data_IF_116518376548
#
_entry.id   IF_116518376548
#
_cell.length_a   1.000
_cell.length_b   1.000
_cell.length_c   1.000
_cell.angle_alpha   90.00
_cell.angle_beta   90.00
_cell.angle_gamma   90.00
#
_symmetry.space_group_name_H-M   'P 1'
#
loop_
_entity.id
_entity.type
_entity.pdbx_description
1 polymer ?
#
# COMPACT_ATOMS: atom_id res chain seq x y z
N UNK A 1 -25.64 -8.17 -15.79
CA UNK A 1 -26.17 -7.64 -14.36
C UNK A 1 -25.76 -5.99 -14.79
N UNK A 2 -27.06 -5.19 -13.87
CA UNK A 2 -26.35 -4.13 -13.93
C UNK A 2 -25.29 -3.31 -13.36
N UNK A 3 -24.28 -2.09 -13.64
CA UNK A 3 -23.31 -2.08 -12.19
C UNK A 3 -24.11 -1.63 -11.22
N UNK A 4 -23.19 -1.87 -10.25
CA UNK A 4 -23.31 -1.69 -8.62
C UNK A 4 -22.85 -0.07 -8.44
N UNK A 5 -23.52 0.84 -7.51
CA UNK A 5 -22.84 2.14 -7.18
C UNK A 5 -22.16 1.86 -5.39
N UNK A 6 -21.29 2.01 -6.06
CA UNK A 6 -19.96 1.46 -4.61
C UNK A 6 -19.42 2.55 -4.26
N UNK A 7 -19.81 3.33 -2.93
CA UNK A 7 -19.20 4.60 -2.54
C UNK A 7 -17.92 4.24 -1.66
N UNK A 8 -16.79 4.35 -2.10
CA UNK A 8 -15.38 4.40 -1.36
C UNK A 8 -15.49 5.84 -0.02
N UNK A 9 -15.21 5.21 0.96
CA UNK A 9 -14.84 6.43 2.07
C UNK A 9 -13.48 5.27 2.62
N UNK A 10 -12.27 6.35 2.89
CA UNK A 10 -11.42 5.86 3.60
C UNK A 10 -10.49 6.99 4.51
N UNK A 11 -10.36 6.25 5.66
CA UNK A 11 -9.40 7.30 6.74
C UNK A 11 -8.16 7.84 5.81
N UNK A 12 -7.26 6.87 4.92
CA UNK A 12 -6.77 7.13 4.09
C UNK A 12 -6.81 7.40 2.71
N UNK A 13 -6.93 8.43 2.16
CA UNK A 13 -6.32 9.04 0.35
C UNK A 13 -5.34 9.90 0.17
N UNK A 14 -4.98 9.73 -1.16
CA UNK A 14 -4.40 10.95 -1.47
C UNK A 14 -5.48 12.35 -1.83
N UNK A 15 -4.70 13.29 -1.19
CA UNK A 15 -4.89 14.61 -1.35
C UNK A 15 -4.20 15.58 -1.27
N UNK A 16 -4.07 17.04 -1.30
CA UNK A 16 -3.33 18.07 -1.21
C UNK A 16 -2.51 18.00 -0.11
N UNK A 17 -2.75 17.73 1.32
CA UNK A 17 -1.93 17.50 2.32
C UNK A 17 -1.44 16.60 2.49
N UNK A 18 -1.56 15.27 2.01
CA UNK A 18 -0.70 14.08 2.11
C UNK A 18 -0.68 13.55 0.48
N UNK A 19 -0.08 13.82 -0.34
CA UNK A 19 -0.51 13.47 -2.06
C UNK A 19 0.02 11.79 -1.78
N UNK A 20 0.73 10.96 -0.96
CA UNK A 20 1.37 9.51 -1.14
C UNK A 20 0.13 8.76 0.14
N UNK A 21 -0.72 9.19 0.74
CA UNK A 21 -1.13 8.81 2.12
C UNK A 21 -2.48 7.82 1.10
N UNK A 22 -2.47 6.55 1.38
CA UNK A 22 -3.33 5.43 0.62
C UNK A 22 -3.60 5.33 -0.47
N UNK A 23 -2.79 5.47 -1.46
CA UNK A 23 -2.52 4.81 -2.99
C UNK A 23 -3.15 3.87 -3.04
N UNK A 24 -2.72 2.71 -2.20
CA UNK A 24 -3.16 1.20 -2.18
C UNK A 24 -5.05 1.26 -2.41
N UNK A 25 -5.88 2.49 -1.45
CA UNK A 25 -6.64 2.69 -1.49
C UNK A 25 -7.59 3.01 -3.20
N UNK A 26 -6.71 4.06 -3.21
CA UNK A 26 -7.22 4.71 -4.95
C UNK A 26 -7.45 3.55 -6.06
N UNK A 27 -6.12 2.86 -5.73
CA UNK A 27 -6.14 1.77 -6.72
C UNK A 27 -7.27 0.40 -6.46
N UNK A 28 -7.47 0.23 -5.53
CA UNK A 28 -8.73 -0.49 -5.46
C UNK A 28 -10.24 -0.37 -5.51
N UNK A 29 -9.97 1.15 -5.36
CA UNK A 29 -11.47 1.97 -5.82
C UNK A 29 -11.18 1.80 -7.93
N UNK A 30 -10.08 2.38 -7.91
CA UNK A 30 -9.51 2.15 -9.48
C UNK A 30 -9.80 0.49 -10.47
N UNK A 31 -9.67 -1.00 -9.40
CA UNK A 31 -10.15 -1.93 -10.16
C UNK A 31 -11.54 -1.97 -9.55
N UNK A 32 -12.04 -1.78 -8.99
CA UNK A 32 -13.22 -1.79 -8.57
C UNK A 32 -14.30 -1.37 -9.69
N UNK A 33 -13.73 -0.07 -10.25
CA UNK A 33 -14.35 0.80 -11.43
C UNK A 33 -14.63 0.06 -12.79
N UNK A 34 -13.40 -1.32 -12.50
CA UNK A 34 -13.76 -2.13 -13.75
C UNK A 34 -15.16 -2.34 -14.35
N UNK A 35 -15.53 -3.00 -13.12
CA UNK A 35 -17.02 -3.84 -13.00
C UNK A 35 -18.38 -3.04 -12.14
N UNK A 36 -18.50 -1.85 -11.79
CA UNK A 36 -18.91 -1.12 -11.04
C UNK A 36 -18.76 0.52 -11.38
N UNK A 37 -19.63 0.86 -11.18
CA UNK A 37 -20.30 2.61 -10.72
C UNK A 37 -19.20 2.66 -9.47
N UNK A 38 -17.96 3.73 -9.37
CA UNK A 38 -17.65 4.25 -8.26
C UNK A 38 -17.20 5.62 -8.04
N UNK A 39 -17.93 6.10 -6.79
CA UNK A 39 -17.24 7.40 -6.13
C UNK A 39 -16.80 7.49 -4.81
N UNK A 40 -15.94 8.56 -4.55
CA UNK A 40 -14.79 8.16 -3.44
C UNK A 40 -15.41 9.27 -2.91
N UNK A 41 -15.23 9.04 -1.36
CA UNK A 41 -15.53 10.53 -0.38
C UNK A 41 -14.11 10.74 0.60
N UNK A 42 -13.75 11.40 0.73
CA UNK A 42 -12.48 11.42 1.81
C UNK A 42 -12.82 12.82 2.39
N UNK A 43 -12.25 12.81 3.94
CA UNK A 43 -12.77 13.50 5.04
C UNK A 43 -11.53 13.96 5.79
N UNK A 44 -10.73 15.09 5.71
CA UNK A 44 -9.44 15.14 6.02
C UNK A 44 -9.55 16.88 7.04
N UNK A 45 -8.56 16.85 8.01
CA UNK A 45 -8.74 17.89 8.72
C UNK A 45 -7.20 19.23 8.07
N UNK A 46 -7.54 20.07 7.60
CA UNK A 46 -6.84 21.12 7.40
C UNK A 46 -6.54 22.34 8.01
N UNK A 47 -5.05 22.20 8.59
CA UNK A 47 -5.10 23.45 9.62
C UNK A 47 -4.47 24.80 9.16
N UNK A 48 -3.96 24.66 7.79
CA UNK A 48 -4.29 26.11 7.35
C UNK A 48 -5.03 26.69 6.78
N UNK A 49 -6.48 26.51 6.22
CA UNK A 49 -7.84 26.61 6.12
C UNK A 49 -8.51 27.43 7.18
N UNK A 50 -9.29 28.33 6.70
CA UNK A 50 -9.93 29.83 7.55
C UNK A 50 -11.20 28.99 7.57
N UNK A 51 -11.94 28.81 6.23
CA UNK A 51 -13.42 28.07 6.16
C UNK A 51 -13.63 26.71 6.78
N UNK A 52 -14.79 26.49 7.75
CA UNK A 52 -14.86 25.60 8.07
C UNK A 52 -15.11 24.07 7.47
N UNK A 53 -15.07 24.36 6.23
CA UNK A 53 -15.79 23.04 5.13
C UNK A 53 -14.83 23.52 3.71
N UNK A 54 -13.91 23.30 3.08
CA UNK A 54 -13.84 23.07 1.75
C UNK A 54 -14.21 22.09 1.07
N UNK A 55 -14.75 21.80 -0.24
CA UNK A 55 -15.39 21.05 -1.03
C UNK A 55 -14.14 20.91 -2.72
N UNK A 56 -13.49 19.65 -2.48
CA UNK A 56 -12.53 19.52 -3.78
C UNK A 56 -13.41 18.56 -4.63
N UNK A 57 -13.89 18.80 -5.75
CA UNK A 57 -14.89 17.96 -6.72
C UNK A 57 -14.22 17.10 -8.07
N UNK A 58 -13.80 16.13 -8.15
CA UNK A 58 -13.03 16.03 -9.67
C UNK A 58 -13.12 14.64 -10.35
N UNK A 59 -12.73 14.70 -11.14
CA UNK A 59 -12.73 13.14 -11.54
C UNK A 59 -11.14 12.87 -11.76
N UNK A 60 -10.96 12.11 -10.81
CA UNK A 60 -9.27 11.43 -10.86
C UNK A 60 -9.58 9.80 -11.50
N UNK A 61 -8.65 8.93 -12.40
CA UNK A 61 -8.64 8.51 -13.26
C UNK A 61 -9.72 7.51 -13.65
N UNK A 62 -10.84 8.75 -13.97
CA UNK A 62 -12.52 8.33 -14.52
C UNK A 62 -13.09 8.21 -13.59
N UNK A 63 -12.70 8.35 -11.84
CA UNK A 63 -13.66 8.32 -10.69
C UNK A 63 -13.93 9.93 -10.37
N UNK A 64 -15.11 9.84 -9.95
CA UNK A 64 -15.76 11.29 -8.94
C UNK A 64 -15.14 10.91 -7.50
N UNK A 65 -14.41 11.97 -7.19
CA UNK A 65 -13.92 12.12 -6.26
C UNK A 65 -13.49 13.03 -5.34
N UNK A 66 -14.75 13.31 -4.28
CA UNK A 66 -14.65 14.86 -3.45
C UNK A 66 -13.88 14.20 -1.93
N UNK A 67 -13.58 15.00 -2.22
CA UNK A 67 -12.09 15.16 -1.06
C UNK A 67 -13.12 16.79 -0.02
N UNK A 68 -13.44 16.08 0.86
CA UNK A 68 -13.86 17.34 2.26
C UNK A 68 -12.78 17.85 3.15
N UNK A 69 -12.12 19.33 3.29
CA UNK A 69 -11.13 19.49 4.05
C UNK A 69 -11.95 20.27 5.35
N UNK A 70 -11.70 19.86 6.42
CA UNK A 70 -12.40 20.31 7.46
C UNK A 70 -11.15 21.14 8.63
N UNK A 71 -11.70 22.74 8.78
CA UNK A 71 -10.53 23.33 9.75
C UNK A 71 -10.20 22.34 10.25
N UNK A 72 -9.30 22.33 10.70
CA UNK A 72 -8.21 21.22 11.71
C UNK A 72 -8.15 22.25 13.07
N UNK A 73 -8.29 21.76 14.36
CA UNK A 73 -7.71 22.36 15.43
C UNK A 73 -7.25 21.50 16.39
N UNK A 74 -6.43 22.14 17.57
CA UNK A 74 -6.26 21.45 18.92
C UNK A 74 -6.83 20.77 19.63
N UNK A 75 -8.39 21.01 19.29
CA UNK A 75 -9.46 19.78 19.89
C UNK A 75 -9.69 18.65 19.14
N UNK A 76 -9.59 17.65 19.56
CA UNK A 76 -9.50 16.43 18.94
C UNK A 76 -11.16 15.84 19.04
N UNK A 77 -11.90 16.58 20.26
CA UNK A 77 -13.15 16.22 19.79
C UNK A 77 -14.37 17.09 19.10
N UNK A 78 -13.70 18.55 18.67
CA UNK A 78 -14.08 19.14 17.88
C UNK A 78 -13.55 18.81 16.54
N UNK A 79 -12.59 18.30 16.26
CA UNK A 79 -12.37 18.00 14.83
C UNK A 79 -12.59 16.24 14.40
N UNK A 80 -13.17 15.45 15.63
CA UNK A 80 -13.96 14.80 15.42
C UNK A 80 -15.44 15.22 14.95
N UNK A 81 -15.99 15.83 15.42
CA UNK A 81 -17.47 16.21 15.25
C UNK A 81 -17.42 16.78 13.31
N UNK A 82 -16.43 17.91 13.20
CA UNK A 82 -16.07 18.38 12.17
C UNK A 82 -16.11 16.73 11.01
N UNK A 83 -14.76 16.14 11.06
CA UNK A 83 -14.85 15.22 10.36
C UNK A 83 -16.26 14.26 9.95
N UNK A 84 -17.27 14.19 11.01
CA UNK A 84 -18.30 13.63 11.03
C UNK A 84 -19.20 13.92 10.09
N UNK A 85 -19.56 15.80 10.56
CA UNK A 85 -19.96 16.44 10.11
C UNK A 85 -19.89 17.19 8.30
N UNK A 86 -18.32 16.83 8.00
CA UNK A 86 -17.84 16.97 6.76
C UNK A 86 -18.07 15.65 5.52
N UNK A 87 -18.13 14.03 6.33
CA UNK A 87 -18.72 13.41 5.53
C UNK A 87 -20.31 13.29 5.10
N UNK A 88 -20.96 13.57 6.71
CA UNK A 88 -22.31 14.02 6.04
C UNK A 88 -22.70 14.96 4.65
N UNK A 89 -21.74 16.25 4.60
CA UNK A 89 -22.04 17.18 3.76
C UNK A 89 -21.46 16.44 2.40
N UNK A 90 -20.72 15.64 2.64
CA UNK A 90 -19.89 15.19 1.07
C UNK A 90 -20.60 14.23 0.96
N UNK A 91 -21.56 13.08 1.60
CA UNK A 91 -22.35 12.10 1.04
C UNK A 91 -23.62 12.73 0.61
N UNK A 92 -24.40 13.43 1.35
CA UNK A 92 -25.59 14.57 0.71
C UNK A 92 -24.53 15.19 -1.09
N UNK A 93 -23.99 14.99 -1.32
CA UNK A 93 -23.54 15.59 -2.85
C UNK A 93 -23.45 13.79 -4.17
N UNK A 94 -23.28 13.08 -3.02
CA UNK A 94 -22.65 11.72 -3.70
C UNK A 94 -23.85 10.77 -4.26
N UNK A 95 -24.02 10.01 -5.43
CA UNK A 95 -25.48 9.30 -5.64
C UNK A 95 -25.19 8.28 -4.54
N UNK A 96 -26.94 8.03 -4.31
CA UNK A 96 -27.09 6.66 -3.41
C UNK A 96 -26.42 5.75 -3.68
N UNK A 97 -25.40 4.86 -2.59
CA UNK A 97 -24.69 3.86 -2.95
C UNK A 97 -25.34 2.67 -2.86
N UNK A 98 -25.32 1.41 -3.37
CA UNK A 98 -26.03 0.38 -3.10
C UNK A 98 -25.23 -0.70 -1.32
N UNK A 99 -23.97 -0.11 -1.64
CA UNK A 99 -23.15 -0.48 -1.10
C UNK A 99 -21.89 0.34 -0.58
N UNK A 100 -21.68 0.50 0.71
CA UNK A 100 -20.25 1.57 1.00
C UNK A 100 -18.74 0.55 0.98
N UNK A 101 -17.78 0.65 0.90
CA UNK A 101 -16.31 -0.06 0.94
C UNK A 101 -15.73 1.04 1.55
N UNK A 102 -15.25 0.91 2.66
CA UNK A 102 -14.62 1.38 4.25
C UNK A 102 -13.66 0.76 3.82
N UNK A 103 -12.61 1.52 4.19
CA UNK A 103 -11.08 1.00 4.25
C UNK A 103 -10.08 1.67 5.65
N UNK A 104 -9.79 1.20 6.32
CA UNK A 104 -8.83 1.27 7.27
C UNK A 104 -9.97 1.32 8.55
N UNK A 105 -9.86 0.23 9.83
CA UNK A 105 -11.10 0.05 10.80
C UNK A 105 -10.73 1.46 11.94
N UNK A 106 -10.72 2.97 11.38
CA UNK A 106 -9.80 3.62 12.27
C UNK A 106 -11.21 4.57 12.52
N UNK A 107 -11.45 5.34 13.81
CA UNK A 107 -12.64 5.96 14.46
C UNK A 107 -13.24 6.49 12.97
N UNK A 108 -12.64 7.17 11.96
CA UNK A 108 -13.53 8.20 10.86
C UNK A 108 -14.26 7.12 10.33
N UNK A 109 -14.24 5.72 10.17
CA UNK A 109 -15.01 4.46 9.97
C UNK A 109 -16.41 4.33 10.45
N UNK A 110 -16.56 5.45 11.26
CA UNK A 110 -17.94 5.51 12.27
C UNK A 110 -18.93 5.20 11.65
N UNK A 111 -18.57 6.86 10.36
CA UNK A 111 -19.51 7.22 9.64
C UNK A 111 -20.21 5.79 8.04
N UNK A 112 -19.36 4.91 8.05
CA UNK A 112 -20.00 3.66 7.17
C UNK A 112 -20.88 3.27 8.23
N UNK A 113 -20.53 3.10 10.09
CA UNK A 113 -21.53 2.17 10.71
C UNK A 113 -23.08 3.08 10.73
N UNK A 114 -23.00 4.71 11.08
CA UNK A 114 -24.12 5.69 10.45
C UNK A 114 -24.91 5.16 9.42
N UNK A 115 -24.05 4.91 8.28
CA UNK A 115 -24.88 5.19 6.94
C UNK A 115 -25.42 3.60 7.10
N UNK A 116 -25.16 2.62 7.25
CA UNK A 116 -25.89 1.48 7.52
C UNK A 116 -26.75 1.34 8.39
N UNK A 117 -26.83 2.27 10.01
CA UNK A 117 -27.86 2.27 10.81
C UNK A 117 -29.44 3.14 10.58
N UNK A 118 -28.72 4.20 9.94
CA UNK A 118 -29.70 5.16 9.01
C UNK A 118 -30.64 4.77 7.46
N UNK A 119 -29.67 4.54 6.91
CA UNK A 119 -29.90 4.25 5.75
C UNK A 119 -30.02 2.95 4.87
N UNK A 120 -29.52 2.28 6.31
CA UNK A 120 -29.46 0.52 5.89
C UNK A 120 -28.96 0.28 4.72
N UNK A 121 -27.51 0.95 4.41
CA UNK A 121 -26.09 0.78 3.33
C UNK A 121 -25.93 -0.03 4.10
N UNK A 122 -25.05 -1.58 3.74
CA UNK A 122 -24.13 -2.47 3.89
C UNK A 122 -23.43 -1.42 3.79
N UNK A 123 -22.08 -2.32 4.61
CA UNK A 123 -20.67 -2.34 4.11
C UNK A 123 -19.89 -3.06 4.57
N UNK A 124 -18.47 -3.33 3.21
CA UNK A 124 -17.48 -3.74 3.37
C UNK A 124 -16.40 -2.84 3.75
N UNK A 125 -15.12 -3.38 4.61
CA UNK A 125 -14.03 -2.41 5.38
C UNK A 125 -12.86 -3.49 5.05
N UNK A 126 -12.19 -2.92 3.86
CA UNK A 126 -10.91 -3.35 3.67
C UNK A 126 -9.93 -2.68 4.60
N UNK A 127 -8.57 -3.74 5.21
CA UNK A 127 -7.81 -3.40 6.26
C UNK A 127 -6.64 -3.49 5.59
N UNK A 128 -5.72 -2.27 5.84
CA UNK A 128 -4.15 -2.27 5.31
C UNK A 128 -3.44 -1.67 6.47
N UNK A 129 -3.87 -1.38 7.64
CA UNK A 129 -3.03 -0.93 8.64
C UNK A 129 -2.00 -2.00 9.48
N UNK A 130 -1.03 -1.63 9.46
CA UNK A 130 -0.27 -2.78 10.33
C UNK A 130 -0.21 -2.45 11.73
N UNK A 131 -0.69 -1.56 12.24
CA UNK A 131 -1.19 -1.45 13.94
C UNK A 131 -2.11 -2.57 13.92
N UNK A 132 -2.79 -2.94 13.32
CA UNK A 132 -3.12 -4.69 13.58
C UNK A 132 -2.02 -5.84 14.05
N UNK A 133 -1.26 -5.95 12.98
CA UNK A 133 -0.50 -6.34 13.23
C UNK A 133 0.46 -7.12 14.90
N UNK A 134 0.42 -7.99 14.80
CA UNK A 134 0.85 -8.49 16.82
C UNK A 134 1.60 -7.87 16.82
N UNK A 135 3.08 -7.36 16.02
CA UNK A 135 3.89 -7.01 17.05
C UNK A 135 3.70 -5.19 17.05
N UNK A 136 2.68 -4.85 16.69
CA UNK A 136 2.18 -3.61 16.96
C UNK A 136 1.25 -3.16 17.90
N UNK A 137 0.83 -4.51 18.36
CA UNK A 137 -0.44 -4.27 19.82
C UNK A 137 -0.36 -3.42 21.11
N UNK A 138 0.95 -3.38 21.24
CA UNK A 138 1.25 -2.59 22.72
C UNK A 138 1.39 -1.14 21.89
N UNK A 139 0.99 -1.18 21.02
CA UNK A 139 0.93 0.46 20.73
C UNK A 139 -0.68 0.69 20.44
N UNK A 140 -1.63 0.17 20.47
CA UNK A 140 -2.90 -0.02 20.43
C UNK A 140 -3.69 1.09 21.57
N UNK A 141 -4.08 1.62 21.28
CA UNK A 141 -4.98 2.37 22.42
C UNK A 141 -6.45 1.25 22.59
N UNK A 142 -6.67 1.53 24.16
CA UNK A 142 -7.68 0.84 24.46
C UNK A 142 -8.90 1.00 23.68
N UNK A 143 -9.17 2.79 23.39
CA UNK A 143 -10.31 3.40 22.53
C UNK A 143 -10.32 2.80 21.35
N UNK A 144 -8.82 2.73 20.58
CA UNK A 144 -8.67 2.61 19.13
C UNK A 144 -9.07 1.06 19.11
N UNK A 145 -9.01 -0.21 19.88
CA UNK A 145 -9.29 -1.38 19.25
C UNK A 145 -10.82 -1.38 20.01
N UNK A 146 -11.50 -0.86 21.00
CA UNK A 146 -12.94 -0.64 20.99
C UNK A 146 -13.42 -0.27 19.98
N UNK A 147 -13.38 0.87 19.88
CA UNK A 147 -13.72 1.73 18.25
C UNK A 147 -14.01 0.96 17.22
N UNK A 148 -12.48 0.14 16.94
CA UNK A 148 -12.20 -1.07 15.59
C UNK A 148 -13.65 -1.87 15.92
N UNK A 149 -13.40 -2.71 16.52
CA UNK A 149 -14.81 -4.10 16.92
C UNK A 149 -15.57 -3.25 17.26
N UNK A 150 -16.54 -1.92 17.24
CA UNK A 150 -17.73 -1.70 17.14
C UNK A 150 -17.90 -1.79 15.66
N UNK A 151 -16.95 -1.02 14.75
CA UNK A 151 -16.53 -0.89 13.28
C UNK A 151 -16.93 -2.23 12.97
N UNK A 152 -15.81 -2.97 13.14
CA UNK A 152 -15.57 -4.85 12.76
C UNK A 152 -17.54 -5.24 12.82
N UNK A 153 -17.81 -5.26 14.13
CA UNK A 153 -19.25 -6.07 14.19
C UNK A 153 -20.26 -5.41 13.32
N UNK A 154 -20.63 -4.55 12.79
CA UNK A 154 -21.24 -3.73 11.71
C UNK A 154 -20.93 -3.93 10.40
N UNK A 155 -19.79 -4.08 9.83
CA UNK A 155 -19.41 -4.77 8.69
C UNK A 155 -19.65 -6.21 8.45
N UNK A 156 -20.32 -5.88 6.93
CA UNK A 156 -21.12 -7.19 6.21
C UNK A 156 -19.50 -8.22 6.06
N UNK A 157 -18.46 -7.84 5.58
CA UNK A 157 -17.14 -8.43 5.76
C UNK A 157 -16.30 -7.76 5.91
N UNK A 158 -15.03 -8.31 6.72
CA UNK A 158 -13.69 -7.41 6.83
C UNK A 158 -12.76 -7.81 5.38
N UNK A 159 -12.47 -7.29 4.47
CA UNK A 159 -10.84 -7.84 3.92
C UNK A 159 -9.90 -7.84 4.11
N UNK A 160 -8.83 -8.62 5.24
CA UNK A 160 -7.72 -7.84 5.19
C UNK A 160 -7.08 -8.25 3.70
N UNK A 161 -5.97 -7.12 3.57
CA UNK A 161 -5.36 -7.77 2.52
C UNK A 161 -3.58 -9.05 2.46
N UNK A 162 -3.51 -9.09 3.47
CA UNK A 162 -2.74 -11.09 3.26
C UNK A 162 -3.36 -11.80 4.74
N UNK A 163 -3.33 -13.03 4.32
CA UNK A 163 -3.45 -14.28 5.57
C UNK A 163 -2.99 -13.76 6.82
N UNK A 164 -1.33 -12.93 6.81
CA UNK A 164 -1.03 -12.47 8.05
C UNK A 164 -2.14 -12.00 8.86
N UNK A 165 -2.49 -10.87 8.51
CA UNK A 165 -3.35 -9.72 8.52
C UNK A 165 -4.39 -10.44 9.45
N UNK A 166 -5.61 -11.15 8.43
CA UNK A 166 -6.56 -12.01 8.71
C UNK A 166 -6.27 -12.92 10.40
N UNK A 167 -5.07 -13.54 9.98
CA UNK A 167 -5.06 -14.74 11.67
C UNK A 167 -4.78 -13.54 12.50
N UNK A 168 -3.83 -12.21 12.43
CA UNK A 168 -3.73 -11.20 13.85
C UNK A 168 -5.19 -10.55 13.69
N UNK A 169 -5.93 -10.38 12.93
CA UNK A 169 -7.12 -9.57 13.30
C UNK A 169 -8.55 -10.59 13.96
N UNK A 170 -8.29 -12.18 13.82
CA UNK A 170 -9.29 -13.53 14.67
C UNK A 170 -7.90 -13.07 16.14
N UNK A 171 -7.11 -13.53 16.31
CA UNK A 171 -6.43 -13.31 17.42
C UNK A 171 -6.80 -12.06 18.21
N UNK A 172 -7.05 -10.59 17.90
CA UNK A 172 -7.66 -9.81 18.28
C UNK A 172 -9.62 -9.83 18.59
N UNK A 173 -9.23 -10.65 18.20
CA UNK A 173 -11.20 -11.04 18.66
C UNK A 173 -11.91 -10.48 18.08
N UNK A 174 -11.74 -10.31 16.51
CA UNK A 174 -12.62 -10.00 15.53
C UNK A 174 -13.61 -11.09 14.99
N UNK A 175 -14.59 -10.94 15.32
CA UNK A 175 -15.64 -12.52 14.59
C UNK A 175 -16.43 -11.90 13.45
N UNK A 176 -16.31 -11.10 12.51
CA UNK A 176 -16.83 -10.76 11.67
C UNK A 176 -16.19 -11.88 10.57
N UNK A 177 -17.51 -11.95 9.41
CA UNK A 177 -16.67 -12.81 8.30
C UNK A 177 -15.60 -12.00 7.61
N UNK A 178 -14.54 -12.82 7.45
CA UNK A 178 -13.21 -12.14 6.41
C UNK A 178 -13.21 -13.27 5.34
N UNK A 179 -12.77 -12.20 4.45
CA UNK A 179 -11.92 -12.98 3.30
C UNK A 179 -10.74 -11.89 2.59
N UNK A 180 -8.97 -12.36 2.44
CA UNK A 180 -8.57 -11.89 2.23
C UNK A 180 -8.64 -11.44 0.28
N UNK A 181 -8.20 -10.65 0.29
CA UNK A 181 -8.38 -9.52 -0.81
C UNK A 181 -7.04 -8.53 -1.09
N UNK A 182 -6.07 -9.11 -1.60
CA UNK A 182 -5.12 -8.28 -1.60
C UNK A 182 -5.12 -7.25 -2.40
N UNK A 183 -3.73 -6.09 -2.16
CA UNK A 183 -3.74 -5.14 -2.78
C UNK A 183 -3.30 -5.38 -4.80
N UNK A 184 -3.40 -4.25 -4.98
CA UNK A 184 -3.50 -4.69 -6.98
C UNK A 184 -2.72 -3.53 -7.29
N UNK A 185 -2.02 -3.89 -8.59
CA UNK A 185 -0.75 -3.36 -9.13
C UNK A 185 -1.30 -2.99 -10.87
N UNK A 186 -1.24 -1.96 -11.30
CA UNK A 186 -1.32 -2.21 -12.49
C UNK A 186 -0.38 -2.58 -13.87
N UNK A 187 -0.56 -3.81 -13.90
CA UNK A 187 0.50 -4.58 -14.79
C UNK A 187 0.52 -4.07 -16.61
N UNK A 188 -0.63 -3.36 -16.64
CA UNK A 188 -0.50 -2.23 -18.08
C UNK A 188 0.64 -1.54 -17.70
N UNK A 189 0.67 -0.55 -16.53
CA UNK A 189 1.69 0.21 -16.60
C UNK A 189 3.24 -0.08 -15.70
N UNK A 190 2.86 -1.15 -15.05
CA UNK A 190 4.19 -1.95 -14.72
C UNK A 190 4.39 -2.72 -15.31
N UNK A 191 4.87 -2.98 -16.70
CA UNK A 191 5.24 -3.78 -18.22
C UNK A 191 6.46 -4.40 -17.49
N UNK A 192 6.28 -5.52 -18.84
CA UNK A 192 8.02 -6.72 -18.22
C UNK A 192 8.82 -5.74 -19.01
N UNK A 193 10.31 -5.67 -18.43
CA UNK A 193 11.42 -5.19 -18.77
C UNK A 193 11.76 -6.18 -20.49
N UNK A 194 11.97 -5.17 -21.28
CA UNK A 194 12.57 -5.65 -22.13
C UNK A 194 14.23 -5.96 -22.46
N UNK A 195 15.12 -5.19 -21.78
CA UNK A 195 16.43 -5.15 -22.01
C UNK A 195 16.39 -5.41 -20.01
N UNK A 196 17.98 -6.06 -20.08
CA UNK A 196 18.71 -6.06 -18.95
C UNK A 196 19.82 -5.06 -18.43
N UNK A 197 19.86 -4.43 -17.64
CA UNK A 197 21.26 -3.27 -17.72
C UNK A 197 22.79 -4.46 -17.47
N UNK A 198 23.44 -3.46 -18.24
CA UNK A 198 24.83 -3.81 -18.47
C UNK A 198 25.12 -3.92 -17.27
N UNK A 199 24.85 -3.38 -16.50
CA UNK A 199 25.91 -3.26 -15.20
C UNK A 199 24.58 -3.78 -14.06
N UNK A 200 24.97 -4.53 -13.65
CA UNK A 200 24.09 -5.56 -12.45
C UNK A 200 23.73 -4.43 -11.56
N UNK A 201 21.81 -4.15 -11.28
CA UNK A 201 21.36 -2.84 -10.44
C UNK A 201 20.73 -3.35 -9.82
N UNK A 202 21.16 -2.87 -8.27
CA UNK A 202 20.04 -3.32 -7.37
C UNK A 202 18.82 -2.22 -6.85
N UNK A 203 17.81 -2.17 -6.67
CA UNK A 203 17.07 -1.16 -6.48
C UNK A 203 16.35 -1.26 -5.35
N UNK A 204 16.64 -0.38 -4.45
CA UNK A 204 15.24 0.16 -3.53
C UNK A 204 14.54 1.82 -3.65
N UNK A 205 12.82 1.12 -3.24
CA UNK A 205 12.16 2.23 -3.22
C UNK A 205 11.47 2.35 -2.04
N UNK A 206 11.15 3.33 -1.31
CA UNK A 206 10.50 3.61 -0.08
C UNK A 206 9.89 4.91 0.32
N UNK A 207 9.46 5.11 1.16
CA UNK A 207 9.47 6.19 2.08
C UNK A 207 10.42 6.80 2.61
N UNK A 208 11.25 5.85 2.66
CA UNK A 208 13.02 5.92 3.53
C UNK A 208 12.94 6.01 5.17
N UNK A 209 11.54 5.79 5.34
CA UNK A 209 11.32 5.75 7.21
C UNK A 209 12.17 4.98 7.71
N UNK A 210 12.66 4.68 9.10
CA UNK A 210 13.54 3.72 9.45
C UNK A 210 12.91 2.43 9.81
N UNK A 211 11.81 2.11 9.47
CA UNK A 211 11.11 1.06 9.45
C UNK A 211 11.53 -0.11 7.95
N UNK A 212 11.81 0.90 7.21
CA UNK A 212 12.40 0.60 5.84
C UNK A 212 14.04 0.40 5.97
N UNK A 213 14.87 0.55 6.65
CA UNK A 213 16.31 0.48 6.87
C UNK A 213 17.32 0.95 5.77
N UNK A 214 16.36 2.15 5.10
CA UNK A 214 17.68 2.53 3.85
C UNK A 214 19.14 2.48 4.08
N UNK A 215 19.30 2.85 5.49
CA UNK A 215 20.86 3.35 5.76
C UNK A 215 21.41 2.06 6.12
N UNK A 216 21.03 0.74 6.60
CA UNK A 216 21.61 -0.43 6.60
C UNK A 216 21.70 -1.32 4.91
N UNK A 217 21.13 -0.94 4.23
CA UNK A 217 20.61 -1.13 2.92
C UNK A 217 22.32 -0.55 2.11
N UNK A 218 22.52 0.64 2.79
CA UNK A 218 23.42 1.04 2.19
C UNK A 218 25.02 0.38 2.54
N UNK A 219 24.97 0.45 3.98
CA UNK A 219 26.11 0.12 4.99
C UNK A 219 26.35 -1.33 4.06
N UNK A 220 25.40 -2.70 3.69
CA UNK A 220 25.53 -3.73 2.95
C UNK A 220 26.59 -3.22 1.87
N UNK A 221 25.72 -2.64 1.02
CA UNK A 221 26.50 -1.88 -0.07
C UNK A 221 27.90 -1.83 -0.64
N UNK A 222 28.14 -0.99 0.81
CA UNK A 222 29.51 -0.47 1.30
C UNK A 222 30.31 -1.73 1.29
N UNK A 223 30.18 -2.85 2.01
CA UNK A 223 30.89 -4.13 2.15
C UNK A 223 30.58 -4.75 0.98
N UNK A 224 29.72 -5.14 -0.05
CA UNK A 224 29.78 -5.62 -1.12
C UNK A 224 30.63 -5.16 -2.07
N UNK A 225 30.80 -3.68 -2.23
CA UNK A 225 31.71 -3.00 -2.86
C UNK A 225 33.03 -3.44 -2.61
N UNK A 226 33.47 -3.47 -0.98
CA UNK A 226 35.08 -4.19 -1.12
C UNK A 226 35.68 -5.29 -1.78
N UNK A 227 34.56 -6.28 -2.08
CA UNK A 227 34.72 -7.25 -2.81
C UNK A 227 34.39 -7.68 -4.30
N UNK A 228 33.43 -6.75 -4.34
CA UNK A 228 32.88 -6.71 -6.28
C UNK A 228 32.97 -5.38 -6.38
N UNK A 229 33.25 -4.99 -7.63
CA UNK A 229 33.09 -3.62 -8.58
C UNK A 229 31.67 -3.24 -9.36
N UNK A 230 31.37 -4.82 -9.51
CA UNK A 230 30.80 -4.74 -11.07
C UNK A 230 29.18 -4.62 -10.79
N UNK A 231 28.42 -3.66 -9.70
CA UNK A 231 27.12 -3.62 -9.71
C UNK A 231 26.88 -2.38 -9.36
N UNK A 232 26.00 -1.60 -9.16
CA UNK A 232 25.39 -0.54 -8.89
C UNK A 232 24.14 -0.76 -7.34
N UNK A 233 23.41 0.10 -6.78
CA UNK A 233 22.45 0.42 -6.05
C UNK A 233 22.00 1.73 -6.41
N UNK A 234 20.76 1.76 -6.75
CA UNK A 234 19.08 3.20 -6.81
C UNK A 234 18.69 2.77 -5.22
N UNK A 235 18.94 3.69 -5.00
CA UNK A 235 17.81 4.05 -3.63
C UNK A 235 17.10 5.52 -3.66
N UNK A 236 15.71 5.52 -2.99
CA UNK A 236 15.18 6.68 -3.24
C UNK A 236 13.74 6.48 -3.06
N UNK A 237 13.00 7.57 -2.78
CA UNK A 237 11.38 7.76 -2.83
C UNK A 237 10.92 8.90 -1.95
N UNK A 238 9.61 8.86 -1.33
CA UNK A 238 9.60 9.58 -0.45
C UNK A 238 10.11 9.48 1.03
N UNK A 239 11.10 10.65 0.89
CA UNK A 239 11.64 10.64 2.85
C UNK A 239 12.87 11.44 2.49
N UNK A 240 13.92 11.06 3.41
CA UNK A 240 15.00 12.19 3.64
C UNK A 240 15.99 11.64 2.74
N UNK A 241 16.04 12.08 1.14
CA UNK A 241 17.24 11.32 0.33
C UNK A 241 18.52 12.39 0.57
N UNK A 242 18.25 13.32 1.17
CA UNK A 242 19.09 14.18 1.76
C UNK A 242 20.20 13.18 2.85
N UNK A 243 19.61 12.98 3.95
CA UNK A 243 20.73 11.60 4.60
C UNK A 243 21.29 11.10 3.82
N UNK A 244 20.66 10.05 2.98
CA UNK A 244 21.24 9.12 2.39
C UNK A 244 22.75 9.85 1.41
N UNK A 245 22.07 10.74 0.66
CA UNK A 245 23.32 11.34 0.12
C UNK A 245 24.61 12.24 0.80
N UNK A 246 24.25 12.45 1.72
CA UNK A 246 25.59 12.76 3.22
C UNK A 246 26.09 11.41 3.41
N UNK A 247 25.34 10.21 3.74
CA UNK A 247 26.16 9.35 4.50
C UNK A 247 26.98 8.42 2.97
N UNK A 248 26.36 8.59 1.26
CA UNK A 248 26.80 8.24 0.58
C UNK A 248 28.64 8.85 0.01
N UNK A 249 28.18 10.36 0.35
CA UNK A 249 29.59 11.24 0.37
C UNK A 249 30.83 10.72 1.36
N UNK A 250 30.06 10.33 2.48
CA UNK A 250 31.17 10.35 3.53
C UNK A 250 31.79 8.93 3.56
N UNK A 251 31.20 7.77 2.22
CA UNK A 251 31.63 6.89 1.84
C UNK A 251 32.42 6.76 0.85
N UNK A 252 32.53 7.94 0.10
CA UNK A 252 32.70 8.03 -0.89
C UNK A 252 31.96 7.15 -2.39
N UNK A 253 30.76 6.76 -2.08
CA UNK A 253 30.30 5.69 -2.88
C UNK A 253 29.26 5.95 -3.87
N UNK A 254 29.83 7.49 -4.52
CA UNK A 254 28.80 8.04 -5.53
C UNK A 254 29.23 7.55 -6.85
N UNK A 255 30.14 7.17 -7.33
CA UNK A 255 30.42 5.99 -8.34
C UNK A 255 29.75 5.25 -8.74
N UNK A 256 29.02 4.11 -7.53
CA UNK A 256 28.00 2.93 -7.57
C UNK A 256 27.00 3.44 -6.91
N UNK A 257 26.69 4.17 -6.06
CA UNK A 257 25.27 4.42 -5.58
C UNK A 257 24.29 5.74 -5.96
N UNK A 258 23.25 5.50 -6.03
CA UNK A 258 22.65 6.79 -7.14
C UNK A 258 21.31 6.63 -6.07
N UNK A 259 20.76 7.83 -5.75
CA UNK A 259 19.78 8.41 -4.92
C UNK A 259 18.84 8.82 -6.30
N UNK A 260 17.23 9.00 -5.48
CA UNK A 260 16.52 9.85 -6.39
C UNK A 260 15.45 10.08 -5.67
N UNK A 261 14.55 11.52 -5.47
CA UNK A 261 13.53 11.68 -5.00
C UNK A 261 12.04 10.74 -5.47
N UNK A 262 11.11 11.52 -4.20
CA UNK A 262 9.51 10.85 -4.55
C UNK A 262 9.49 10.84 -6.06
N UNK A 263 9.14 10.06 -7.06
CA UNK A 263 9.14 9.34 -8.10
C UNK A 263 7.60 9.54 -8.84
N UNK A 264 6.93 9.61 -10.06
CA UNK A 264 5.61 8.92 -10.68
C UNK A 264 5.27 7.56 -10.61
N UNK A 265 4.71 7.18 -10.53
CA UNK A 265 4.48 5.60 -10.94
C UNK A 265 4.99 5.29 -11.99
N UNK A 266 4.94 5.63 -13.17
CA UNK A 266 5.70 5.53 -14.35
C UNK A 266 6.93 5.65 -14.12
N UNK A 267 7.51 6.62 -13.67
CA UNK A 267 9.19 6.50 -13.12
C UNK A 267 9.33 5.61 -12.65
N UNK A 268 8.75 5.21 -11.65
CA UNK A 268 9.18 4.04 -10.16
C UNK A 268 9.39 2.39 -11.25
N UNK A 269 8.09 2.54 -12.78
CA UNK A 269 7.93 1.63 -13.18
C UNK A 269 9.52 1.02 -14.12
N UNK A 270 9.40 2.61 -14.93
CA UNK A 270 11.12 2.72 -15.53
C UNK A 270 12.16 2.25 -14.64
N UNK A 271 12.40 2.26 -13.25
CA UNK A 271 13.44 2.41 -12.80
C UNK A 271 13.35 0.89 -12.19
N UNK A 272 12.37 0.29 -11.85
CA UNK A 272 12.31 -1.10 -11.87
C UNK A 272 12.54 -2.37 -13.32
N UNK A 273 11.86 -1.67 -14.64
CA UNK A 273 12.25 -2.46 -15.44
C UNK A 273 14.07 -2.34 -15.88
N UNK A 274 14.68 -1.62 -15.42
CA UNK A 274 16.02 -0.85 -15.57
C UNK A 274 16.80 -1.35 -14.43
N UNK A 275 16.09 -2.29 -13.67
CA UNK A 275 16.52 -2.98 -12.58
C UNK A 275 16.96 -4.64 -13.02
N UNK A 276 18.07 -5.45 -11.97
CA UNK A 276 17.97 -6.59 -11.84
C UNK A 276 17.33 -7.22 -10.63
N UNK A 277 17.64 -6.78 -9.45
CA UNK A 277 16.66 -7.00 -8.37
C UNK A 277 16.50 -5.92 -7.41
N UNK A 278 15.51 -5.85 -7.02
CA UNK A 278 14.57 -5.04 -5.87
C UNK A 278 14.87 -5.80 -4.35
N UNK A 279 15.26 -4.13 -3.49
CA UNK A 279 15.96 -4.84 -2.24
C UNK A 279 14.29 -4.76 -1.24
N UNK A 280 13.76 -5.02 -0.85
CA UNK A 280 12.73 -4.63 0.50
C UNK A 280 13.49 -4.85 1.86
N UNK A 281 14.30 -4.29 2.52
CA UNK A 281 14.34 -4.85 3.97
C UNK A 281 13.54 -4.03 5.11
N UNK A 282 12.60 -4.53 5.65
CA UNK A 282 11.86 -3.91 6.03
C UNK A 282 11.71 -4.49 7.59
N UNK A 283 11.28 -3.92 8.73
CA UNK A 283 11.02 -4.50 10.19
C UNK A 283 9.72 -5.43 10.13
N UNK A 284 8.73 -4.66 9.31
CA UNK A 284 7.96 -5.29 9.32
C UNK A 284 6.49 -4.65 8.15
N UNK A 285 6.11 -5.10 7.26
CA UNK A 285 5.29 -5.31 6.23
C UNK A 285 3.91 -6.12 6.33
N UNK A 286 2.54 -4.88 5.68
CA UNK A 286 1.57 -5.97 5.44
C UNK A 286 1.21 -6.71 4.18
N UNK A 287 1.03 -6.05 3.43
CA UNK A 287 0.74 -6.45 1.74
C UNK A 287 1.90 -5.49 0.55
N UNK A 288 3.25 -5.79 1.11
CA UNK A 288 3.53 -4.22 -0.05
C UNK A 288 3.16 -4.44 -1.68
N UNK A 289 2.99 -3.44 -1.86
CA UNK A 289 2.48 -3.18 -3.48
C UNK A 289 3.82 -3.03 -4.72
N UNK A 290 5.04 -2.69 -3.65
CA UNK A 290 5.98 -2.54 -4.46
C UNK A 290 6.68 -3.53 -4.71
N UNK A 291 6.28 -4.88 -3.57
CA UNK A 291 6.97 -6.22 -4.31
C UNK A 291 6.22 -6.59 -5.62
N UNK A 292 4.53 -6.22 -5.67
CA UNK A 292 4.03 -7.00 -6.83
C UNK A 292 4.21 -5.84 -8.20
N UNK A 293 4.46 -4.84 -7.79
CA UNK A 293 5.57 -3.52 -8.77
C UNK A 293 6.51 -4.06 -9.54
N UNK A 294 7.37 -4.95 -8.45
CA UNK A 294 8.36 -5.21 -9.33
C UNK A 294 8.85 -6.71 -9.94
N UNK A 295 7.75 -7.33 -9.59
CA UNK A 295 7.64 -8.48 -9.88
C UNK A 295 7.23 -8.38 -10.97
N UNK A 296 6.09 -7.60 -11.34
CA UNK A 296 4.83 -7.20 -12.35
C UNK A 296 6.17 -6.71 -14.06
N UNK A 297 7.48 -6.23 -13.36
CA UNK A 297 8.22 -5.45 -14.39
C UNK A 297 9.30 -6.74 -14.53
N UNK A 298 9.07 -8.02 -14.15
CA UNK A 298 9.45 -9.31 -14.52
C UNK A 298 11.49 -9.17 -13.56
N UNK A 299 11.73 -8.19 -12.28
CA UNK A 299 12.29 -7.97 -11.11
C UNK A 299 11.97 -8.47 -10.07
N UNK A 300 13.21 -10.15 -9.97
CA UNK A 300 13.16 -10.66 -8.78
C UNK A 300 13.26 -9.48 -7.43
N UNK A 301 13.13 -10.28 -6.30
CA UNK A 301 13.44 -9.23 -5.37
C UNK A 301 13.85 -10.34 -4.22
N UNK A 302 14.53 -9.39 -2.98
CA UNK A 302 15.15 -10.11 -2.01
C UNK A 302 14.28 -8.75 -1.20
N UNK A 303 13.87 -10.20 -0.13
CA UNK A 303 13.02 -9.10 1.19
C UNK A 303 12.92 -10.05 2.03
N UNK A 304 12.89 -9.18 3.48
CA UNK A 304 12.58 -9.71 4.78
C UNK A 304 11.52 -10.66 4.99
N UNK A 305 11.61 -11.63 5.86
CA UNK A 305 10.32 -13.05 5.99
C UNK A 305 9.38 -12.11 6.88
N UNK A 306 9.09 -10.98 6.82
CA UNK A 306 7.60 -10.27 7.91
C UNK A 306 6.80 -9.84 7.17
N UNK A 307 5.35 -10.43 8.04
CA UNK A 307 4.07 -9.74 7.69
C UNK A 307 3.63 -10.56 6.42
N UNK A 308 2.66 -10.07 5.90
CA UNK A 308 2.31 -11.03 4.45
C UNK A 308 3.84 -11.06 3.27
N UNK A 309 4.89 -10.26 3.42
CA UNK A 309 6.19 -10.94 2.57
C UNK A 309 6.15 -12.39 2.15
N UNK A 310 5.73 -13.48 2.98
CA UNK A 310 5.89 -14.65 2.30
C UNK A 310 5.12 -15.09 1.53
N UNK A 311 4.11 -14.47 1.34
CA UNK A 311 2.39 -14.64 0.82
C UNK A 311 3.23 -14.30 -0.64
N UNK A 312 4.12 -13.46 -1.23
CA UNK A 312 4.34 -12.86 -2.30
C UNK A 312 5.55 -13.44 -2.93
N UNK A 313 6.40 -13.48 -2.06
CA UNK A 313 7.80 -14.03 -2.19
C UNK A 313 8.48 -15.55 -2.25
N UNK A 314 8.52 -15.98 -2.73
CA UNK A 314 9.47 -17.65 -3.06
C UNK A 314 10.40 -17.44 -3.74
N UNK A 315 11.04 -18.90 -3.63
CA UNK A 315 12.39 -19.50 -4.30
C UNK A 315 12.60 -19.27 -5.42
N UNK A 316 11.36 -19.12 -6.36
CA UNK A 316 11.23 -18.54 -7.86
C UNK A 316 11.83 -17.31 -8.48
N UNK A 317 10.93 -16.56 -6.83
CA UNK A 317 10.87 -15.02 -7.68
C UNK A 317 11.35 -13.88 -6.82
N UNK A 318 12.18 -14.89 -5.77
CA UNK A 318 12.99 -14.04 -4.99
C UNK A 318 13.39 -14.68 -3.78
N UNK A 319 14.13 -14.08 -2.70
CA UNK A 319 15.18 -14.50 -1.45
C UNK A 319 14.07 -13.90 -0.23
N UNK A 320 13.90 -15.06 0.26
CA UNK A 320 13.51 -14.53 1.75
C UNK A 320 14.50 -14.66 2.48
N UNK A 321 14.70 -13.48 3.60
CA UNK A 321 15.99 -13.49 4.64
C UNK A 321 15.53 -13.10 6.04
N UNK A 322 16.17 -13.20 6.92
CA UNK A 322 15.66 -12.39 7.91
C UNK A 322 15.74 -11.14 8.23
N UNK A 323 16.14 -10.54 9.31
CA UNK A 323 16.07 -9.00 9.64
C UNK A 323 17.38 -8.80 9.66
N UNK A 324 18.48 -9.30 8.84
CA UNK A 324 19.79 -9.37 9.25
C UNK A 324 20.67 -8.66 8.71
N UNK A 325 21.76 -7.67 8.53
CA UNK A 325 22.48 -7.20 7.79
C UNK A 325 23.58 -8.54 7.22
N UNK A 326 24.10 -9.33 7.60
CA UNK A 326 24.77 -10.90 7.25
C UNK A 326 23.71 -11.39 6.27
N UNK A 327 22.76 -11.45 6.58
CA UNK A 327 21.83 -12.30 5.35
C UNK A 327 21.49 -11.47 3.80
N UNK A 328 21.42 -10.13 4.19
CA UNK A 328 21.08 -9.31 3.17
C UNK A 328 22.12 -9.17 2.33
N UNK A 329 23.61 -9.40 2.97
CA UNK A 329 24.75 -9.45 2.08
C UNK A 329 24.71 -10.42 1.74
N UNK A 330 24.91 -11.54 2.16
CA UNK A 330 25.00 -13.10 1.12
C UNK A 330 23.92 -13.18 0.43
N UNK A 331 22.95 -13.02 0.51
CA UNK A 331 22.29 -12.69 -0.54
C UNK A 331 22.02 -11.82 -2.03
N UNK A 332 22.54 -10.81 -1.54
CA UNK A 332 23.24 -9.76 -2.75
C UNK A 332 24.34 -10.06 -3.36
N UNK A 333 25.09 -10.64 -3.07
CA UNK A 333 26.14 -11.91 -3.63
C UNK A 333 25.81 -13.04 -4.09
N UNK A 334 24.58 -13.40 -3.75
CA UNK A 334 24.60 -14.85 -4.50
C UNK A 334 23.56 -14.52 -5.92
N UNK A 335 22.76 -13.39 -5.78
CA UNK A 335 22.24 -12.62 -6.73
C UNK A 335 23.42 -12.01 -8.27
N UNK A 336 24.09 -11.36 -7.50
CA UNK A 336 25.62 -10.65 -8.53
C UNK A 336 25.99 -11.91 -9.01
N UNK A 337 26.39 -12.95 -8.13
CA UNK A 337 27.24 -14.10 -8.46
C UNK A 337 25.95 -15.18 -9.95
N UNK A 338 24.49 -14.66 -9.71
CA UNK A 338 23.95 -15.46 -10.81
C UNK A 338 23.78 -16.74 -10.04
N UNK A 339 24.22 -17.08 -8.80
CA UNK A 339 23.77 -18.50 -8.04
C UNK A 339 22.85 -18.74 -7.57
N UNK A 340 21.80 -17.72 -7.66
CA UNK A 340 19.87 -17.93 -7.69
C UNK A 340 19.64 -18.25 -9.20
N UNK A 341 18.33 -19.32 -8.99
CA UNK A 341 17.66 -19.50 -10.70
C UNK A 341 16.61 -18.68 -10.27
N UNK A 342 16.19 -17.42 -10.46
CA UNK A 342 15.06 -17.10 -10.86
C UNK A 342 13.77 -17.70 -11.82
N UNK A 343 12.75 -17.42 -11.70
CA UNK A 343 11.91 -17.73 -12.78
C UNK A 343 11.84 -16.43 -14.00
N UNK A 344 12.07 -16.84 -15.06
CA UNK A 344 12.31 -15.90 -16.11
C UNK A 344 10.89 -14.31 -15.98
N UNK A 345 11.40 -13.28 -16.29
CA UNK A 345 10.51 -12.07 -16.48
C UNK A 345 8.96 -12.31 -16.51
N UNK A 346 8.79 -13.26 -17.69
CA UNK A 346 7.33 -13.43 -18.40
C UNK A 346 6.66 -14.25 -17.39
N UNK A 347 7.19 -15.13 -16.66
CA UNK A 347 6.78 -15.49 -15.48
C UNK A 347 6.38 -15.08 -14.27
N UNK A 348 7.35 -14.40 -13.66
CA UNK A 348 7.18 -13.35 -12.56
C UNK A 348 5.64 -12.47 -13.36
N UNK A 349 5.75 -11.35 -14.18
CA UNK A 349 4.99 -10.60 -14.82
C UNK A 349 3.49 -11.63 -14.88
N UNK A 350 3.29 -12.88 -15.16
CA UNK A 350 1.98 -13.96 -15.68
C UNK A 350 1.72 -14.26 -14.01
N UNK A 351 2.64 -14.32 -13.06
CA UNK A 351 1.86 -14.54 -11.54
C UNK A 351 1.60 -13.44 -10.95
N UNK A 352 1.63 -11.87 -11.36
CA UNK A 352 1.26 -10.93 -10.47
C UNK A 352 -0.34 -10.89 -11.48
N UNK A 353 -0.24 -10.92 -13.29
CA UNK A 353 -1.29 -10.83 -13.83
C UNK A 353 -2.21 -11.37 -13.54
N UNK A 354 -2.21 -12.87 -13.21
CA UNK A 354 -3.23 -13.86 -12.57
C UNK A 354 -3.51 -13.71 -11.20
N UNK A 355 -2.63 -12.96 -10.40
CA UNK A 355 -3.48 -12.97 -8.95
C UNK A 355 -3.79 -11.71 -8.66
N UNK A 356 -3.08 -10.35 -8.77
CA UNK A 356 -3.40 -9.20 -8.20
C UNK A 356 -3.44 -8.25 -9.36
N UNK A 357 -3.38 -8.03 -10.76
CA UNK A 357 -3.99 -7.38 -11.53
C UNK A 357 -5.47 -6.60 -11.67
N UNK A 358 -5.80 -5.58 -12.33
CA UNK A 358 -6.96 -5.27 -11.79
C UNK A 358 -8.01 -5.47 -12.01
N UNK A 359 -8.28 -6.70 -12.77
CA UNK A 359 -9.43 -7.39 -13.17
C UNK A 359 -9.46 -8.11 -12.41
N UNK A 360 -8.41 -8.90 -11.54
CA UNK A 360 -8.38 -10.29 -10.55
C UNK A 360 -8.58 -9.48 -9.57
N UNK A 361 -8.57 -8.46 -9.08
CA UNK A 361 -8.83 -7.85 -7.91
C UNK A 361 -10.42 -7.46 -8.15
N UNK A 362 -10.62 -6.87 -9.11
CA UNK A 362 -12.14 -6.46 -9.65
C UNK A 362 -13.31 -7.81 -9.12
N UNK A 363 -12.40 -8.60 -9.96
CA UNK A 363 -13.18 -10.04 -9.56
C UNK A 363 -13.71 -10.29 -8.12
N UNK A 364 -12.67 -9.97 -7.26
CA UNK A 364 -12.48 -11.13 -5.79
C UNK A 364 -13.60 -9.92 -4.96
N UNK A 365 -13.65 -8.52 -5.42
CA UNK A 365 -14.35 -7.32 -5.03
C UNK A 365 -15.90 -7.75 -5.46
N UNK A 366 -16.15 -7.29 -6.38
CA UNK A 366 -17.42 -8.29 -7.29
C UNK A 366 -18.22 -8.99 -6.54
N UNK A 367 -17.84 -10.39 -6.44
CA UNK A 367 -18.10 -11.54 -6.03
C UNK A 367 -18.65 -11.07 -4.41
N UNK A 368 -17.95 -10.84 -3.72
CA UNK A 368 -18.25 -10.45 -2.42
C UNK A 368 -19.43 -9.40 -2.16
N UNK A 369 -19.10 -8.20 -3.05
CA UNK A 369 -20.36 -7.65 -3.04
C UNK A 369 -21.73 -8.28 -3.52
N UNK A 370 -21.18 -9.04 -4.46
CA UNK A 370 -23.19 -10.18 -4.73
C UNK A 370 -23.34 -10.70 -3.92
N UNK A 371 -22.36 -11.09 -2.98
CA UNK A 371 -22.55 -12.17 -2.44
C UNK A 371 -23.59 -11.45 -0.57
N UNK A 372 -23.01 -9.85 -0.89
CA UNK A 372 -24.12 -8.61 0.37
C UNK A 372 -25.08 -8.61 -0.43
N UNK A 373 -25.65 -8.03 -1.41
CA UNK A 373 -26.75 -7.35 -2.05
C UNK A 373 -27.47 -8.52 -2.68
N UNK A 374 -27.18 -10.04 -2.31
CA UNK A 374 -28.55 -10.60 -2.46
C UNK A 374 -29.58 -10.60 -1.46
#
# INVERSE_FOLDING_TARGET
MSKKNILFISSWFPNKIEPTNGNFVQRHAEAVSFKNEVEILHCIGDSSQKNTYIFDDKIINGIRTLVVYYQNTKNPLLNFSRRMTGYKKGFAKMKTPDLVHANVMQKSMLFAVYLKMKYKIPFVITEHWSGFLNINWSKLSKVQLFISKIIAKNASYILPVSQYLLSDLKNLGCKTKMKVVENVVDTHLFKIKSETPEIFTFLHISNLIPLKNPEKILKTAFKLREKYSNFRLHIGGDGDVENLNKIIRNNKAESFIKTFPMLTLKEVSDKMRNSDCFILFSDYENFPCVLLESLSTGTPAIATKVGGIPEIINKKNGILISNSEAELYDAMELVLQKKVNFDNPKILHDFVENHFSMEKIAEKFTNIYKEILR
#
